data_IF_569594108043
#
_entry.id   IF_569594108043
#
_cell.length_a   1.000
_cell.length_b   1.000
_cell.length_c   1.000
_cell.angle_alpha   90.00
_cell.angle_beta   90.00
_cell.angle_gamma   90.00
#
_symmetry.space_group_name_H-M   'P 1'
#
loop_
_entity.id
_entity.type
_entity.pdbx_description
1 polymer ?
2 polymer ?
#
# COMPACT_ATOMS: atom_id res chain seq x y z
N UNK A 15 16.38 -14.48 12.38
CA UNK A 15 15.91 -15.67 13.09
C UNK A 15 16.23 -15.62 14.59
N UNK A 16 17.18 -14.74 14.95
CA UNK A 16 17.56 -14.54 16.35
C UNK A 16 16.79 -13.40 17.00
N UNK A 17 16.16 -13.72 18.12
CA UNK A 17 15.61 -12.73 19.03
C UNK A 17 16.68 -11.73 19.34
N UNK A 18 16.35 -10.45 19.19
CA UNK A 18 17.27 -9.41 19.62
C UNK A 18 17.67 -9.77 21.05
N UNK A 19 16.72 -10.02 21.97
CA UNK A 19 15.36 -9.48 22.06
C UNK A 19 15.32 -9.24 23.56
N UNK A 20 16.12 -10.05 24.26
CA UNK A 20 16.38 -9.87 25.68
C UNK A 20 17.20 -8.60 25.85
N UNK A 21 17.93 -8.22 24.81
CA UNK A 21 18.64 -6.95 24.82
C UNK A 21 17.62 -5.80 24.91
N UNK A 22 16.51 -5.94 24.21
CA UNK A 22 15.48 -4.92 24.29
C UNK A 22 15.73 -3.78 23.33
N UNK A 23 16.86 -3.83 22.65
CA UNK A 23 17.17 -2.86 21.60
C UNK A 23 16.28 -3.09 20.37
N UNK A 24 15.04 -2.62 20.42
CA UNK A 24 14.15 -2.65 19.25
C UNK A 24 13.98 -1.25 18.66
N UNK A 25 13.93 -0.26 19.56
CA UNK A 25 13.87 1.16 19.23
C UNK A 25 15.20 1.63 18.64
N UNK A 26 16.29 1.09 19.16
CA UNK A 26 17.61 1.51 18.68
C UNK A 26 17.73 1.21 17.20
N UNK A 27 17.23 0.04 16.80
CA UNK A 27 17.20 -0.33 15.38
C UNK A 27 16.30 0.61 14.57
N UNK A 28 15.15 0.94 15.14
CA UNK A 28 14.18 1.82 14.47
C UNK A 28 14.75 3.22 14.27
N UNK A 29 15.44 3.72 15.28
CA UNK A 29 16.11 5.01 15.22
C UNK A 29 17.18 4.99 14.14
N UNK A 30 17.86 3.86 13.97
CA UNK A 30 18.82 3.73 12.88
C UNK A 30 18.15 3.76 11.50
N UNK A 31 17.08 2.99 11.32
CA UNK A 31 16.34 2.91 10.04
C UNK A 31 15.68 4.23 9.67
N UNK A 32 15.16 4.91 10.68
CA UNK A 32 14.55 6.23 10.56
C UNK A 32 15.65 7.21 10.13
N UNK A 33 16.77 7.20 10.87
CA UNK A 33 17.87 8.14 10.65
C UNK A 33 18.58 7.90 9.34
N UNK A 34 19.00 6.66 9.10
CA UNK A 34 19.75 6.33 7.89
C UNK A 34 18.83 6.21 6.67
N UNK A 35 17.53 6.43 6.85
CA UNK A 35 16.59 6.46 5.73
C UNK A 35 16.87 7.68 4.85
N UNK A 36 17.06 7.45 3.56
CA UNK A 36 17.35 8.54 2.63
C UNK A 36 16.12 9.42 2.52
N UNK A 37 16.33 10.73 2.33
CA UNK A 37 15.23 11.63 2.04
C UNK A 37 15.43 12.22 0.63
N UNK A 38 14.36 12.37 -0.14
CA UNK A 38 14.50 12.83 -1.52
C UNK A 38 13.65 14.10 -1.77
N UNK A 39 13.84 14.77 -2.94
CA UNK A 39 13.02 15.98 -3.13
C UNK A 39 11.54 15.67 -3.27
N UNK A 40 10.68 16.57 -2.80
CA UNK A 40 9.24 16.41 -2.98
C UNK A 40 8.68 17.69 -3.57
N UNK A 41 9.16 18.08 -4.74
CA UNK A 41 8.77 19.36 -5.33
C UNK A 41 7.27 19.45 -5.63
N UNK A 42 6.76 18.47 -6.39
CA UNK A 42 5.39 18.48 -6.88
C UNK A 42 4.27 18.36 -5.81
N UNK A 43 4.45 17.49 -4.83
CA UNK A 43 3.51 17.42 -3.70
C UNK A 43 3.36 18.78 -3.01
N UNK A 44 4.45 19.55 -3.00
CA UNK A 44 4.55 20.79 -2.24
C UNK A 44 3.74 21.95 -2.82
N UNK A 45 3.57 21.93 -4.14
CA UNK A 45 2.90 22.99 -4.92
C UNK A 45 1.46 23.39 -4.49
N UNK A 46 1.23 24.70 -4.32
CA UNK A 46 -0.07 25.26 -3.93
C UNK A 46 -1.26 24.64 -4.68
N UNK A 47 -1.09 24.34 -5.97
CA UNK A 47 -2.07 23.55 -6.66
C UNK A 47 -2.27 22.16 -5.98
N UNK A 48 -1.18 21.56 -5.49
CA UNK A 48 -1.28 20.22 -4.90
C UNK A 48 -1.37 20.21 -3.37
N UNK A 49 -1.63 21.38 -2.78
CA UNK A 49 -1.78 21.44 -1.33
C UNK A 49 -2.94 20.56 -0.86
N UNK A 50 -4.05 20.54 -1.61
CA UNK A 50 -5.25 19.81 -1.19
C UNK A 50 -5.45 18.46 -1.86
N UNK A 51 -4.39 17.93 -2.47
CA UNK A 51 -4.46 16.57 -2.98
C UNK A 51 -3.69 15.67 -2.01
N UNK A 52 -3.19 16.29 -0.95
CA UNK A 52 -2.52 15.58 0.16
C UNK A 52 -3.40 15.58 1.40
N UNK A 53 -3.49 14.44 2.07
CA UNK A 53 -4.21 14.35 3.31
C UNK A 53 -3.25 14.83 4.37
N UNK A 54 -2.01 14.36 4.26
CA UNK A 54 -1.02 14.63 5.29
C UNK A 54 0.17 15.50 4.85
N UNK A 55 0.41 16.54 5.65
CA UNK A 55 1.38 17.58 5.31
C UNK A 55 2.81 17.07 5.41
N UNK A 56 2.99 16.08 6.27
CA UNK A 56 4.30 15.49 6.55
C UNK A 56 4.65 14.34 5.58
N UNK A 57 3.63 13.61 5.14
CA UNK A 57 3.81 12.48 4.23
C UNK A 57 3.54 12.87 2.79
N UNK A 58 4.50 12.59 1.92
CA UNK A 58 4.44 13.02 0.53
C UNK A 58 5.25 12.05 -0.30
N UNK A 59 4.90 11.90 -1.59
CA UNK A 59 5.67 11.00 -2.47
C UNK A 59 6.97 11.62 -2.96
N UNK A 60 7.99 10.77 -3.10
CA UNK A 60 9.22 11.22 -3.72
C UNK A 60 8.99 11.56 -5.18
N UNK A 61 9.61 12.64 -5.62
CA UNK A 61 9.41 13.14 -6.98
C UNK A 61 9.79 12.13 -8.07
N UNK A 62 10.62 11.15 -7.73
CA UNK A 62 11.16 10.23 -8.74
C UNK A 62 10.26 9.03 -8.93
N UNK A 63 9.68 8.56 -7.83
CA UNK A 63 8.89 7.32 -7.85
C UNK A 63 7.38 7.57 -7.88
N UNK A 64 6.97 8.84 -7.78
CA UNK A 64 5.54 9.17 -7.71
C UNK A 64 4.76 8.72 -8.94
N UNK A 65 3.47 8.46 -8.75
CA UNK A 65 2.60 8.09 -9.85
C UNK A 65 2.02 9.36 -10.47
N UNK A 66 2.05 9.42 -11.79
CA UNK A 66 1.51 10.58 -12.45
C UNK A 66 0.15 10.23 -13.07
N UNK A 67 -0.86 11.04 -12.75
CA UNK A 67 -2.19 10.86 -13.34
C UNK A 67 -2.22 11.34 -14.79
N UNK A 68 -2.86 10.59 -15.69
CA UNK A 68 -2.83 10.96 -17.11
C UNK A 68 -3.54 12.29 -17.47
N UNK A 69 -4.67 12.58 -16.81
CA UNK A 69 -5.41 13.85 -16.98
C UNK A 69 -4.49 15.08 -17.06
N UNK A 70 -4.56 15.80 -18.17
CA UNK A 70 -3.51 16.75 -18.56
C UNK A 70 -3.30 17.97 -17.63
N UNK A 71 -4.40 18.50 -17.11
CA UNK A 71 -4.33 19.67 -16.27
C UNK A 71 -3.38 19.42 -15.08
N UNK A 72 -3.71 18.41 -14.28
CA UNK A 72 -2.89 18.01 -13.15
C UNK A 72 -2.62 16.53 -13.17
N UNK A 73 -1.34 16.15 -13.13
CA UNK A 73 -0.98 14.74 -13.17
C UNK A 73 -0.61 14.21 -11.80
N UNK A 74 -0.93 14.98 -10.76
CA UNK A 74 -0.51 14.60 -9.42
C UNK A 74 -1.58 13.87 -8.60
N UNK A 75 -1.19 12.72 -8.06
CA UNK A 75 -1.83 12.07 -6.93
C UNK A 75 -0.73 11.64 -5.93
N UNK A 76 -1.09 11.58 -4.66
CA UNK A 76 -0.20 11.12 -3.59
C UNK A 76 0.01 9.59 -3.63
N UNK A 77 0.74 9.10 -4.63
CA UNK A 77 1.10 7.69 -4.65
C UNK A 77 2.56 7.52 -5.02
N UNK A 78 3.21 6.49 -4.48
CA UNK A 78 4.57 6.19 -4.93
C UNK A 78 4.75 4.73 -5.35
N UNK A 79 5.38 4.54 -6.50
CA UNK A 79 5.69 3.20 -6.99
C UNK A 79 6.90 2.63 -6.27
N UNK A 80 6.70 1.47 -5.65
CA UNK A 80 7.84 0.70 -5.18
C UNK A 80 8.10 -0.36 -6.21
N UNK A 81 9.34 -0.45 -6.69
CA UNK A 81 9.75 -1.57 -7.53
C UNK A 81 10.86 -2.31 -6.80
N UNK A 82 10.71 -3.61 -6.65
CA UNK A 82 11.76 -4.38 -6.01
C UNK A 82 12.36 -5.33 -7.05
N UNK A 83 13.52 -4.97 -7.59
CA UNK A 83 14.07 -5.69 -8.75
C UNK A 83 14.19 -7.19 -8.51
N UNK A 84 15.10 -7.59 -7.64
CA UNK A 84 15.25 -9.00 -7.29
C UNK A 84 13.96 -9.77 -6.92
N UNK A 85 13.13 -9.25 -6.02
CA UNK A 85 11.97 -10.02 -5.56
C UNK A 85 10.94 -10.14 -6.68
N UNK A 86 10.95 -9.16 -7.57
CA UNK A 86 10.05 -9.15 -8.72
C UNK A 86 8.64 -8.68 -8.35
N UNK A 87 8.49 -8.10 -7.16
CA UNK A 87 7.19 -7.62 -6.71
C UNK A 87 7.12 -6.10 -6.64
N UNK A 88 6.09 -5.53 -7.25
CA UNK A 88 5.92 -4.07 -7.28
C UNK A 88 4.59 -3.66 -6.63
N UNK A 89 4.66 -2.67 -5.75
CA UNK A 89 3.48 -2.18 -5.03
C UNK A 89 3.27 -0.72 -5.36
N UNK A 90 2.02 -0.24 -5.26
CA UNK A 90 1.71 1.20 -5.28
C UNK A 90 1.11 1.67 -3.95
N UNK A 91 1.82 2.53 -3.26
CA UNK A 91 1.45 2.96 -1.93
C UNK A 91 0.94 4.40 -1.96
N UNK A 92 -0.30 4.59 -1.52
CA UNK A 92 -0.96 5.90 -1.60
C UNK A 92 -1.70 6.21 -0.27
N UNK A 93 -1.88 7.50 0.09
CA UNK A 93 -2.77 7.87 1.20
C UNK A 93 -4.16 7.38 0.81
N UNK A 94 -5.09 7.23 1.75
CA UNK A 94 -6.48 6.91 1.41
C UNK A 94 -7.15 8.02 0.60
N UNK A 95 -8.24 7.71 -0.12
CA UNK A 95 -8.79 8.82 -0.91
C UNK A 95 -9.44 9.89 -0.05
N UNK A 96 -9.16 11.16 -0.37
CA UNK A 96 -9.93 12.30 0.12
C UNK A 96 -11.19 12.45 -0.77
N UNK A 97 -12.19 13.25 -0.34
CA UNK A 97 -13.34 13.58 -1.17
C UNK A 97 -12.98 13.88 -2.62
N UNK A 98 -12.05 14.81 -2.79
CA UNK A 98 -11.48 15.12 -4.09
C UNK A 98 -10.90 13.88 -4.78
N UNK A 99 -10.11 13.12 -4.02
CA UNK A 99 -9.31 12.01 -4.52
C UNK A 99 -10.03 10.83 -5.21
N UNK A 100 -11.15 10.37 -4.66
CA UNK A 100 -11.82 9.12 -5.08
C UNK A 100 -11.72 8.84 -6.59
N UNK A 101 -11.95 9.88 -7.39
CA UNK A 101 -11.80 9.74 -8.82
C UNK A 101 -10.39 9.41 -9.23
N UNK A 102 -9.43 10.10 -8.61
CA UNK A 102 -8.02 9.94 -8.91
C UNK A 102 -7.56 8.57 -8.49
N UNK A 103 -8.00 8.15 -7.31
CA UNK A 103 -7.71 6.83 -6.82
C UNK A 103 -8.01 5.76 -7.86
N UNK A 104 -9.26 5.70 -8.28
CA UNK A 104 -9.67 4.78 -9.35
C UNK A 104 -8.99 5.05 -10.71
N UNK A 105 -8.69 6.32 -10.97
CA UNK A 105 -7.98 6.69 -12.19
C UNK A 105 -6.67 5.95 -12.27
N UNK A 106 -5.87 6.10 -11.24
CA UNK A 106 -4.57 5.44 -11.16
C UNK A 106 -4.79 3.94 -11.26
N UNK A 107 -5.70 3.42 -10.44
CA UNK A 107 -5.96 1.98 -10.41
C UNK A 107 -6.19 1.48 -11.83
N UNK A 108 -6.97 2.25 -12.57
CA UNK A 108 -7.22 1.94 -13.97
C UNK A 108 -6.01 2.20 -14.88
N UNK A 109 -5.27 3.27 -14.61
CA UNK A 109 -4.14 3.59 -15.46
C UNK A 109 -2.98 2.61 -15.35
N UNK A 110 -2.77 2.07 -14.17
CA UNK A 110 -1.59 1.23 -13.90
C UNK A 110 -1.87 -0.25 -14.15
N UNK A 111 -3.05 -0.54 -14.69
CA UNK A 111 -3.46 -1.90 -15.00
C UNK A 111 -3.51 -2.79 -13.75
N UNK A 112 -3.81 -2.17 -12.60
CA UNK A 112 -3.97 -2.87 -11.30
C UNK A 112 -5.17 -3.81 -11.25
N UNK A 113 -4.98 -4.97 -10.63
CA UNK A 113 -6.05 -5.95 -10.52
C UNK A 113 -6.24 -6.41 -9.08
N UNK A 114 -5.87 -5.53 -8.15
CA UNK A 114 -6.00 -5.78 -6.72
C UNK A 114 -5.80 -4.55 -5.86
N UNK A 115 -6.63 -4.41 -4.83
CA UNK A 115 -6.52 -3.29 -3.90
C UNK A 115 -6.40 -3.76 -2.44
N UNK A 116 -5.47 -3.18 -1.68
CA UNK A 116 -5.26 -3.58 -0.30
C UNK A 116 -5.48 -2.45 0.72
N UNK A 117 -6.68 -2.40 1.29
CA UNK A 117 -6.99 -1.46 2.37
C UNK A 117 -6.68 -2.07 3.74
N UNK A 118 -5.77 -1.46 4.50
CA UNK A 118 -5.49 -1.96 5.84
C UNK A 118 -5.98 -0.93 6.88
N UNK A 119 -6.58 0.16 6.40
CA UNK A 119 -6.92 1.31 7.28
C UNK A 119 -8.38 1.54 7.74
N UNK A 120 -8.88 0.76 8.72
CA UNK A 120 -10.23 0.95 9.30
C UNK A 120 -10.91 2.30 9.02
N UNK A 132 -15.08 4.63 -0.32
CA UNK A 132 -14.85 4.89 -1.75
C UNK A 132 -15.26 3.71 -2.63
N UNK A 133 -15.96 2.74 -2.05
CA UNK A 133 -16.62 1.69 -2.82
C UNK A 133 -18.13 1.68 -2.52
N UNK A 134 -18.93 0.97 -3.35
CA UNK A 134 -20.39 0.78 -3.15
C UNK A 134 -20.81 -0.20 -2.04
N UNK A 135 -21.72 0.24 -1.18
CA UNK A 135 -22.25 -0.62 -0.14
C UNK A 135 -23.28 -1.60 -0.71
N UNK A 136 -24.01 -1.18 -1.74
CA UNK A 136 -25.02 -2.06 -2.32
C UNK A 136 -24.78 -2.33 -3.81
N UNK A 137 -25.00 -3.58 -4.22
CA UNK A 137 -24.98 -3.97 -5.63
C UNK A 137 -26.05 -3.22 -6.41
N UNK A 138 -27.21 -3.04 -5.78
CA UNK A 138 -28.32 -2.32 -6.37
C UNK A 138 -27.92 -0.89 -6.80
N UNK A 139 -26.93 -0.32 -6.13
CA UNK A 139 -26.55 1.06 -6.40
C UNK A 139 -25.11 1.15 -6.87
N UNK A 140 -24.95 1.55 -8.13
CA UNK A 140 -23.63 1.71 -8.75
C UNK A 140 -22.95 2.96 -8.21
N UNK A 141 -21.67 3.15 -8.56
CA UNK A 141 -20.97 4.39 -8.22
C UNK A 141 -20.27 5.05 -9.42
N UNK A 142 -20.50 6.35 -9.58
CA UNK A 142 -19.94 7.06 -10.73
C UNK A 142 -19.13 8.30 -10.33
N UNK A 143 -17.97 8.47 -10.95
CA UNK A 143 -17.14 9.67 -10.73
C UNK A 143 -17.12 10.52 -11.99
N UNK A 144 -17.82 11.65 -11.96
CA UNK A 144 -17.81 12.57 -13.09
C UNK A 144 -16.39 13.05 -13.35
N UNK A 145 -15.75 13.48 -12.26
CA UNK A 145 -14.36 13.94 -12.30
C UNK A 145 -13.52 13.10 -13.24
N UNK A 146 -13.47 11.79 -13.01
CA UNK A 146 -12.55 10.95 -13.77
C UNK A 146 -13.24 10.08 -14.82
N UNK A 147 -14.55 10.23 -14.93
CA UNK A 147 -15.35 9.45 -15.86
C UNK A 147 -15.18 7.93 -15.78
N UNK A 148 -15.29 7.42 -14.56
CA UNK A 148 -15.23 5.98 -14.31
C UNK A 148 -16.44 5.54 -13.49
N UNK A 149 -16.87 4.31 -13.69
CA UNK A 149 -17.92 3.71 -12.88
C UNK A 149 -17.38 2.55 -12.09
N UNK A 150 -18.02 2.33 -10.93
CA UNK A 150 -17.64 1.29 -10.01
C UNK A 150 -18.90 0.61 -9.51
N UNK A 151 -19.07 -0.67 -9.84
CA UNK A 151 -20.17 -1.48 -9.28
C UNK A 151 -19.66 -2.65 -8.41
N UNK A 152 -20.31 -2.89 -7.27
CA UNK A 152 -19.92 -4.03 -6.43
C UNK A 152 -20.34 -5.24 -7.24
N UNK A 153 -19.65 -6.35 -7.09
CA UNK A 153 -20.05 -7.53 -7.82
C UNK A 153 -20.39 -8.58 -6.79
N UNK A 154 -19.46 -8.78 -5.86
CA UNK A 154 -19.71 -9.71 -4.78
C UNK A 154 -19.02 -9.20 -3.53
N UNK A 155 -19.29 -9.85 -2.41
CA UNK A 155 -18.69 -9.47 -1.13
C UNK A 155 -18.37 -10.73 -0.34
N UNK A 156 -17.35 -10.69 0.52
CA UNK A 156 -17.02 -11.79 1.44
C UNK A 156 -16.53 -11.22 2.75
N UNK A 157 -17.23 -11.55 3.82
CA UNK A 157 -16.81 -11.12 5.14
C UNK A 157 -16.22 -12.32 5.84
N UNK A 158 -14.95 -12.20 6.22
CA UNK A 158 -14.39 -13.03 7.28
C UNK A 158 -14.20 -12.09 8.49
N UNK A 159 -13.94 -12.61 9.69
CA UNK A 159 -13.85 -11.73 10.86
C UNK A 159 -12.66 -10.77 10.82
N UNK A 160 -11.49 -11.30 10.47
CA UNK A 160 -10.25 -10.51 10.41
C UNK A 160 -10.24 -9.50 9.26
N UNK A 161 -10.82 -9.86 8.11
CA UNK A 161 -10.69 -9.13 6.85
C UNK A 161 -11.87 -9.40 5.89
N UNK A 162 -12.20 -8.42 5.05
CA UNK A 162 -13.35 -8.53 4.15
C UNK A 162 -12.96 -8.30 2.69
N UNK A 163 -13.52 -9.09 1.79
CA UNK A 163 -13.12 -9.00 0.39
C UNK A 163 -14.27 -8.65 -0.49
N UNK A 164 -14.04 -7.71 -1.40
CA UNK A 164 -15.07 -7.42 -2.37
C UNK A 164 -14.60 -7.65 -3.81
N UNK A 165 -15.53 -8.10 -4.64
CA UNK A 165 -15.27 -8.24 -6.04
C UNK A 165 -15.96 -7.06 -6.69
N UNK A 166 -15.17 -6.25 -7.39
CA UNK A 166 -15.63 -4.96 -7.90
C UNK A 166 -15.49 -4.91 -9.42
N UNK A 167 -16.30 -4.06 -10.07
CA UNK A 167 -16.21 -3.84 -11.50
C UNK A 167 -15.97 -2.37 -11.85
N UNK A 168 -14.94 -2.12 -12.66
CA UNK A 168 -14.60 -0.80 -13.14
C UNK A 168 -14.82 -0.69 -14.62
N UNK A 169 -15.52 0.34 -15.05
CA UNK A 169 -15.65 0.61 -16.47
C UNK A 169 -15.24 2.05 -16.70
N UNK A 170 -14.26 2.29 -17.56
CA UNK A 170 -13.99 3.66 -18.00
C UNK A 170 -15.04 3.96 -19.02
N UNK A 171 -16.08 4.63 -18.56
CA UNK A 171 -17.21 4.96 -19.36
C UNK A 171 -16.85 5.37 -20.78
N UNK A 172 -15.81 6.20 -20.96
CA UNK A 172 -15.42 6.64 -22.30
C UNK A 172 -15.09 5.44 -23.21
N UNK A 173 -14.31 4.51 -22.68
CA UNK A 173 -13.97 3.26 -23.35
C UNK A 173 -15.17 2.32 -23.51
N UNK A 174 -16.07 2.33 -22.52
CA UNK A 174 -17.10 1.30 -22.31
C UNK A 174 -16.46 -0.09 -22.19
N UNK A 175 -15.27 -0.11 -21.59
CA UNK A 175 -14.48 -1.31 -21.40
C UNK A 175 -14.42 -1.64 -19.91
N UNK A 176 -14.91 -2.82 -19.52
CA UNK A 176 -15.00 -3.18 -18.11
C UNK A 176 -13.84 -4.09 -17.69
N UNK A 177 -13.12 -3.74 -16.63
CA UNK A 177 -12.09 -4.63 -16.09
C UNK A 177 -12.23 -4.87 -14.57
N UNK A 178 -12.24 -6.14 -14.13
CA UNK A 178 -12.55 -6.43 -12.73
C UNK A 178 -11.40 -6.15 -11.76
N UNK A 179 -11.75 -5.93 -10.50
CA UNK A 179 -10.79 -5.52 -9.48
C UNK A 179 -11.08 -6.27 -8.18
N UNK A 180 -10.05 -6.68 -7.42
CA UNK A 180 -10.26 -7.39 -6.14
C UNK A 180 -9.86 -6.58 -4.94
N UNK A 181 -10.82 -6.31 -4.05
CA UNK A 181 -10.58 -5.44 -2.89
C UNK A 181 -10.46 -6.18 -1.55
N UNK A 182 -9.24 -6.20 -1.00
CA UNK A 182 -8.99 -6.82 0.30
C UNK A 182 -8.92 -5.78 1.41
N UNK A 183 -9.83 -5.87 2.38
CA UNK A 183 -9.90 -4.92 3.49
C UNK A 183 -9.54 -5.59 4.80
N UNK A 184 -8.32 -5.38 5.30
CA UNK A 184 -7.96 -5.79 6.65
C UNK A 184 -8.72 -4.93 7.66
N UNK A 185 -9.89 -5.42 8.07
CA UNK A 185 -10.85 -4.70 8.91
C UNK A 185 -10.32 -4.15 10.23
N UNK A 186 -9.32 -4.81 10.81
CA UNK A 186 -8.89 -4.44 12.15
C UNK A 186 -7.40 -4.26 12.34
N UNK A 187 -6.84 -3.18 11.82
CA UNK A 187 -5.46 -2.86 12.09
C UNK A 187 -5.42 -1.51 12.72
N UNK A 188 -4.99 -1.41 13.97
CA UNK A 188 -5.01 -0.15 14.70
C UNK A 188 -4.00 0.81 14.12
N UNK A 189 -4.18 2.10 14.35
CA UNK A 189 -3.53 3.08 13.53
C UNK A 189 -2.04 2.90 13.56
N UNK A 190 -1.48 2.63 14.73
CA UNK A 190 -0.04 2.41 14.81
C UNK A 190 0.20 1.11 15.52
N UNK A 191 -0.63 0.13 15.18
CA UNK A 191 -0.73 -1.09 15.95
C UNK A 191 -0.65 -2.31 15.08
N UNK A 192 -0.56 -3.46 15.71
CA UNK A 192 -0.33 -4.72 14.99
C UNK A 192 -1.64 -5.53 14.95
N UNK A 193 -1.86 -6.27 13.85
CA UNK A 193 -1.01 -5.95 12.71
C UNK A 193 -1.76 -5.17 11.66
N UNK A 196 -0.93 -11.93 13.78
CA UNK A 196 0.36 -12.47 13.30
C UNK A 196 0.08 -13.65 12.39
N UNK A 197 -1.08 -14.26 12.62
CA UNK A 197 -1.56 -15.35 11.81
C UNK A 197 -2.55 -14.79 10.82
N UNK A 198 -3.49 -14.00 11.33
CA UNK A 198 -4.53 -13.42 10.50
C UNK A 198 -3.89 -12.60 9.40
N UNK A 199 -2.90 -11.80 9.78
CA UNK A 199 -2.10 -11.04 8.83
C UNK A 199 -1.64 -11.91 7.67
N UNK A 200 -1.07 -13.06 7.98
CA UNK A 200 -0.49 -13.93 6.96
C UNK A 200 -1.55 -14.57 6.07
N UNK A 201 -2.59 -15.11 6.71
CA UNK A 201 -3.74 -15.63 5.97
C UNK A 201 -4.23 -14.58 4.97
N UNK A 202 -4.36 -13.36 5.45
CA UNK A 202 -4.77 -12.25 4.63
C UNK A 202 -3.75 -11.99 3.55
N UNK A 203 -2.47 -12.02 3.89
CA UNK A 203 -1.48 -11.77 2.88
C UNK A 203 -1.58 -12.84 1.85
N UNK A 204 -1.67 -14.08 2.30
CA UNK A 204 -1.70 -15.21 1.40
C UNK A 204 -2.94 -15.17 0.53
N UNK A 205 -4.06 -14.82 1.14
CA UNK A 205 -5.30 -14.73 0.37
C UNK A 205 -5.11 -13.84 -0.86
N UNK A 206 -4.47 -12.68 -0.65
CA UNK A 206 -4.18 -11.70 -1.68
C UNK A 206 -3.24 -12.31 -2.70
N UNK A 207 -2.26 -13.07 -2.22
CA UNK A 207 -1.33 -13.75 -3.11
C UNK A 207 -2.06 -14.75 -4.02
N UNK A 208 -2.86 -15.62 -3.40
CA UNK A 208 -3.60 -16.66 -4.09
C UNK A 208 -4.53 -16.11 -5.17
N UNK A 209 -5.10 -14.93 -4.94
CA UNK A 209 -6.01 -14.31 -5.90
C UNK A 209 -5.30 -13.96 -7.20
N UNK A 210 -4.00 -13.74 -7.12
CA UNK A 210 -3.19 -13.47 -8.30
C UNK A 210 -3.01 -11.99 -8.53
N UNK A 211 -3.49 -11.19 -7.59
CA UNK A 211 -3.35 -9.74 -7.69
C UNK A 211 -1.90 -9.34 -7.64
N UNK A 212 -1.11 -10.04 -6.82
CA UNK A 212 0.33 -9.76 -6.76
C UNK A 212 1.07 -10.15 -8.04
N UNK A 213 0.63 -11.21 -8.71
CA UNK A 213 1.29 -11.70 -9.93
C UNK A 213 1.62 -10.60 -10.95
N UNK A 214 2.80 -10.72 -11.59
CA UNK A 214 3.41 -9.70 -12.45
C UNK A 214 2.77 -9.57 -13.80
N UNK A 215 1.82 -10.44 -14.12
CA UNK A 215 1.05 -10.25 -15.35
C UNK A 215 0.32 -8.91 -15.26
N UNK A 216 -0.15 -8.59 -14.06
CA UNK A 216 -1.03 -7.46 -13.86
C UNK A 216 -0.19 -6.29 -13.43
N UNK A 217 -0.76 -5.09 -13.50
CA UNK A 217 -0.07 -3.92 -12.97
C UNK A 217 0.11 -4.08 -11.46
N UNK A 218 0.65 -3.04 -10.81
CA UNK A 218 0.88 -3.01 -9.36
C UNK A 218 -0.38 -3.13 -8.51
N UNK A 219 -0.28 -3.90 -7.44
CA UNK A 219 -1.32 -3.91 -6.44
C UNK A 219 -1.26 -2.58 -5.70
N UNK A 220 -2.41 -1.95 -5.48
CA UNK A 220 -2.46 -0.68 -4.75
C UNK A 220 -2.58 -0.99 -3.26
N UNK A 221 -1.59 -0.58 -2.49
CA UNK A 221 -1.68 -0.77 -1.05
C UNK A 221 -1.92 0.54 -0.33
N UNK A 222 -3.01 0.62 0.42
CA UNK A 222 -3.23 1.84 1.17
C UNK A 222 -3.61 1.67 2.66
N UNK A 223 -2.77 2.29 3.50
CA UNK A 223 -3.08 2.58 4.88
C UNK A 223 -3.66 3.98 4.84
N UNK A 224 -3.85 4.61 5.99
CA UNK A 224 -4.35 5.98 6.05
C UNK A 224 -3.52 7.00 5.25
N UNK A 225 -2.18 6.97 5.40
CA UNK A 225 -1.28 7.77 4.55
C UNK A 225 -0.37 6.87 3.73
N UNK A 226 -0.50 5.58 3.94
CA UNK A 226 0.23 4.64 3.12
C UNK A 226 1.68 4.49 3.52
N UNK A 227 1.94 4.51 4.83
CA UNK A 227 3.30 4.25 5.31
C UNK A 227 3.40 3.12 6.35
N UNK A 228 2.86 3.31 7.56
CA UNK A 228 3.06 2.37 8.66
C UNK A 228 2.54 0.97 8.42
N UNK A 229 1.25 0.87 8.15
CA UNK A 229 0.64 -0.42 7.84
C UNK A 229 1.08 -0.92 6.48
N UNK A 230 1.13 -0.01 5.52
CA UNK A 230 1.51 -0.32 4.15
C UNK A 230 2.88 -0.95 4.11
N UNK A 231 3.78 -0.36 4.86
CA UNK A 231 5.16 -0.81 4.88
C UNK A 231 5.25 -2.18 5.50
N UNK A 232 4.53 -2.35 6.60
CA UNK A 232 4.59 -3.58 7.35
C UNK A 232 4.10 -4.69 6.46
N UNK A 233 2.98 -4.42 5.80
CA UNK A 233 2.40 -5.38 4.85
C UNK A 233 3.35 -5.73 3.75
N UNK A 234 3.88 -4.71 3.07
CA UNK A 234 4.70 -4.94 1.88
C UNK A 234 6.04 -5.50 2.27
N UNK A 235 6.50 -5.11 3.45
CA UNK A 235 7.77 -5.61 3.95
C UNK A 235 7.74 -7.11 4.09
N UNK A 236 6.70 -7.60 4.75
CA UNK A 236 6.55 -9.01 5.02
C UNK A 236 6.55 -9.83 3.75
N UNK A 237 5.62 -9.51 2.85
CA UNK A 237 5.44 -10.24 1.59
C UNK A 237 6.69 -10.30 0.69
N UNK A 238 7.46 -9.21 0.67
CA UNK A 238 8.66 -9.15 -0.17
C UNK A 238 9.74 -10.06 0.38
N UNK A 239 9.95 -9.99 1.70
CA UNK A 239 10.96 -10.80 2.34
C UNK A 239 10.62 -12.27 2.28
N UNK A 240 9.36 -12.60 2.49
CA UNK A 240 8.89 -13.97 2.28
C UNK A 240 9.18 -14.50 0.87
N UNK A 241 9.16 -13.59 -0.10
CA UNK A 241 9.56 -13.90 -1.48
C UNK A 241 11.07 -14.13 -1.65
N UNK A 242 11.85 -13.40 -0.86
CA UNK A 242 13.30 -13.50 -0.88
C UNK A 242 13.82 -14.86 -0.43
N UNK A 243 13.21 -15.42 0.61
CA UNK A 243 13.64 -16.71 1.14
C UNK A 243 13.46 -17.78 0.09
N UNK A 244 12.34 -17.71 -0.62
CA UNK A 244 12.08 -18.58 -1.76
C UNK A 244 13.18 -18.43 -2.79
N UNK A 245 13.31 -17.21 -3.30
CA UNK A 245 14.30 -16.94 -4.33
C UNK A 245 15.72 -17.29 -3.87
N UNK A 246 16.20 -16.67 -2.77
CA UNK A 246 17.58 -16.89 -2.28
C UNK A 246 17.78 -18.19 -1.50
N UNK A 249 19.44 -18.38 1.29
CA UNK A 249 18.54 -18.96 2.29
C UNK A 249 18.30 -18.04 3.47
N UNK A 250 19.23 -18.04 4.42
CA UNK A 250 19.10 -17.23 5.61
C UNK A 250 19.86 -15.93 5.42
N UNK A 251 20.25 -15.69 4.17
CA UNK A 251 21.06 -14.53 3.80
C UNK A 251 20.36 -13.20 4.05
N UNK A 252 19.06 -13.15 3.79
CA UNK A 252 18.31 -11.90 3.82
C UNK A 252 18.41 -11.07 5.11
N UNK A 253 18.43 -9.76 4.95
CA UNK A 253 18.42 -8.84 6.07
C UNK A 253 17.12 -8.07 5.97
N UNK A 254 16.40 -7.91 7.07
CA UNK A 254 15.13 -7.15 7.03
C UNK A 254 15.41 -5.67 6.82
N UNK A 255 16.28 -5.08 7.62
CA UNK A 255 16.91 -3.84 7.20
C UNK A 255 17.59 -4.12 5.84
N UNK A 256 18.14 -3.09 5.23
CA UNK A 256 18.66 -3.21 3.87
C UNK A 256 17.51 -3.35 2.89
N UNK A 257 16.70 -4.41 3.03
CA UNK A 257 15.46 -4.46 2.26
C UNK A 257 14.51 -3.25 2.55
N UNK A 258 14.29 -2.91 3.83
CA UNK A 258 13.37 -1.81 4.20
C UNK A 258 13.96 -0.43 3.92
N UNK A 259 15.24 -0.28 4.22
CA UNK A 259 15.95 0.89 3.81
C UNK A 259 15.80 1.06 2.31
N UNK A 260 16.00 -0.02 1.55
CA UNK A 260 15.88 0.02 0.08
C UNK A 260 14.46 0.38 -0.28
N UNK A 261 13.52 -0.29 0.39
CA UNK A 261 12.11 -0.02 0.16
C UNK A 261 11.76 1.42 0.52
N UNK A 262 12.34 1.92 1.62
CA UNK A 262 12.03 3.27 2.07
C UNK A 262 12.64 4.30 1.13
N UNK A 263 13.29 3.87 0.06
CA UNK A 263 13.87 4.82 -0.89
C UNK A 263 12.80 5.35 -1.84
N UNK A 264 11.81 4.51 -2.12
CA UNK A 264 10.71 4.81 -3.02
C UNK A 264 9.59 5.61 -2.35
N UNK A 265 9.34 5.36 -1.07
CA UNK A 265 8.33 6.12 -0.32
C UNK A 265 8.74 6.31 1.15
N UNK A 266 8.96 7.56 1.55
CA UNK A 266 9.42 7.88 2.89
C UNK A 266 8.55 7.28 4.00
N UNK A 267 9.17 7.01 5.15
CA UNK A 267 8.44 6.77 6.38
C UNK A 267 7.70 5.46 6.47
N UNK A 268 8.11 4.46 5.70
CA UNK A 268 7.54 3.11 5.83
C UNK A 268 7.85 2.53 7.20
N UNK A 269 6.88 1.80 7.76
CA UNK A 269 6.92 1.31 9.14
C UNK A 269 6.93 2.50 10.11
N UNK A 270 5.85 2.70 10.85
CA UNK A 270 5.76 3.87 11.73
C UNK A 270 6.17 3.57 13.15
N UNK A 271 6.32 2.30 13.53
CA UNK A 271 6.81 2.01 14.87
C UNK A 271 7.84 0.89 15.00
N UNK A 272 8.48 0.86 16.16
CA UNK A 272 9.39 -0.21 16.51
C UNK A 272 8.60 -1.51 16.71
N UNK A 273 7.50 -1.42 17.46
CA UNK A 273 6.57 -2.54 17.56
C UNK A 273 6.12 -3.11 16.19
N UNK A 274 5.83 -2.23 15.22
CA UNK A 274 5.48 -2.68 13.87
C UNK A 274 6.65 -3.32 13.10
N UNK A 275 7.84 -2.76 13.30
CA UNK A 275 9.01 -3.30 12.65
C UNK A 275 9.24 -4.69 13.16
N UNK A 276 9.25 -4.81 14.48
CA UNK A 276 9.39 -6.09 15.14
C UNK A 276 8.37 -7.03 14.51
N UNK A 277 7.16 -6.54 14.30
CA UNK A 277 6.14 -7.40 13.75
C UNK A 277 6.41 -7.97 12.36
N UNK A 278 6.96 -7.16 11.46
CA UNK A 278 7.31 -7.62 10.12
C UNK A 278 8.37 -8.71 10.22
N UNK A 279 9.44 -8.40 10.94
CA UNK A 279 10.41 -9.39 11.35
C UNK A 279 9.68 -10.64 11.80
N UNK A 280 8.64 -10.48 12.60
CA UNK A 280 7.98 -11.65 13.20
C UNK A 280 7.17 -12.44 12.18
N UNK A 281 6.22 -11.76 11.56
CA UNK A 281 5.44 -12.32 10.48
C UNK A 281 6.34 -13.09 9.54
N UNK A 282 7.41 -12.45 9.07
CA UNK A 282 8.29 -13.07 8.07
C UNK A 282 8.85 -14.38 8.61
N UNK A 283 9.30 -14.36 9.85
CA UNK A 283 9.82 -15.57 10.50
C UNK A 283 8.76 -16.67 10.49
N UNK A 284 7.59 -16.36 11.03
CA UNK A 284 6.48 -17.31 11.01
C UNK A 284 6.12 -17.72 9.59
N UNK A 285 6.17 -16.79 8.65
CA UNK A 285 5.77 -17.07 7.29
C UNK A 285 6.67 -18.07 6.60
N UNK A 286 7.90 -18.18 7.10
CA UNK A 286 8.88 -19.11 6.54
C UNK A 286 8.39 -20.55 6.54
N UNK A 287 7.51 -20.88 7.48
CA UNK A 287 6.92 -22.22 7.53
C UNK A 287 5.43 -22.24 7.12
N UNK B 1 -4.28 18.35 6.92
CA UNK B 1 -3.16 19.20 7.30
C UNK B 1 -2.61 18.77 8.65
N UNK B 2 -3.20 17.72 9.21
CA UNK B 2 -2.70 17.15 10.44
C UNK B 2 -1.47 16.37 10.06
N UNK B 3 -0.74 15.88 11.06
CA UNK B 3 0.41 15.04 10.78
C UNK B 3 0.17 13.61 11.22
N UNK B 4 0.39 12.67 10.32
CA UNK B 4 0.18 11.31 10.63
C UNK B 4 1.13 11.01 11.70
N UNK B 5 2.34 11.53 11.56
CA UNK B 5 3.43 11.15 12.42
C UNK B 5 3.14 11.56 13.84
N UNK B 6 3.64 10.77 14.78
CA UNK B 6 3.39 11.04 16.19
C UNK B 6 2.12 11.85 16.39
#
# INVERSE_FOLDING_TARGET
>A
MHHHHHHHMEMEKEFEQIDKSGSWAAIYQDIRHEASDFPCRVAKLPKNKNRNRYRDVSPFDHSRIKLHQEDNDYINASLIKMEEAQRSYILTQGPLPNTCGHFWEMVWEQKSRGVVMLNRVMEKGSLKCAQYWPQKEEKEMIFEDTNLKLTLISEDIKSYYTVRQLELENLTTQETREILHFHYTTWPDFGVPESPASFLNFLFKVRESGSLSPEHGPVVVHSSAGIGRSGTFCLADTCLLLMDKRKDPSSVDIKKVLLEMRKFRMGLIQTADQLRFSYLAVIEGAKFIMGDSSVQDQWKELSHEDLEPPPEHIPPPPRPPKRILEPHN
>B
EAQXQPGENL
#
